data_IF_071998341144
#
_entry.id   IF_071998341144
#
_cell.length_a   1.000
_cell.length_b   1.000
_cell.length_c   1.000
_cell.angle_alpha   90.00
_cell.angle_beta   90.00
_cell.angle_gamma   90.00
#
_symmetry.space_group_name_H-M   'P 1'
#
loop_
_entity.id
_entity.type
_entity.pdbx_description
1 polymer ?
#
# COMPACT_ATOMS: atom_id res chain seq x y z
N UNK A 1 0.01 -10.85 16.49
CA UNK A 1 0.68 -10.07 18.06
C UNK A 1 1.46 -9.48 17.10
N UNK A 2 2.91 -9.64 16.51
CA UNK A 2 3.90 -9.16 15.94
C UNK A 2 3.49 -7.68 15.24
N UNK A 3 2.92 -7.94 14.33
CA UNK A 3 2.11 -6.41 13.77
C UNK A 3 1.93 -5.07 14.37
N UNK A 4 1.23 -6.02 15.65
CA UNK A 4 0.33 -4.61 16.33
C UNK A 4 1.60 -3.87 17.68
N UNK A 5 2.43 -5.24 17.98
CA UNK A 5 3.57 -4.48 18.59
C UNK A 5 4.26 -3.63 18.10
N UNK A 6 4.95 -4.27 16.74
CA UNK A 6 5.52 -3.31 15.94
C UNK A 6 4.93 -2.18 15.04
N UNK A 7 3.66 -1.96 15.18
CA UNK A 7 2.93 -0.15 15.16
C UNK A 7 2.93 0.34 16.65
N UNK A 8 2.77 -0.03 17.74
CA UNK A 8 2.89 0.58 18.86
C UNK A 8 3.77 0.76 19.06
N UNK A 9 4.63 0.24 19.02
CA UNK A 9 6.76 0.68 19.67
C UNK A 9 7.35 1.63 18.46
N UNK A 10 6.99 1.51 17.39
CA UNK A 10 7.94 1.49 15.85
C UNK A 10 7.08 2.87 15.21
N UNK A 11 5.82 2.70 14.96
CA UNK A 11 5.05 3.47 14.04
C UNK A 11 4.90 3.33 12.87
N UNK A 12 5.68 2.18 12.95
CA UNK A 12 5.62 1.27 11.68
C UNK A 12 4.86 0.05 11.03
N UNK A 13 4.00 -0.02 10.11
CA UNK A 13 3.20 -1.08 9.67
C UNK A 13 2.95 -1.30 8.05
N UNK A 14 3.13 -2.33 7.40
CA UNK A 14 2.80 -3.11 6.38
C UNK A 14 1.54 -3.17 6.12
N UNK A 15 0.72 -2.56 4.95
CA UNK A 15 -0.72 -3.33 4.78
C UNK A 15 -0.69 -3.59 3.07
N UNK A 16 -0.89 -4.02 2.79
CA UNK A 16 -1.21 -4.92 1.59
C UNK A 16 -2.48 -3.38 0.83
N UNK A 17 -2.58 -2.82 0.15
CA UNK A 17 -3.82 -2.28 -0.35
C UNK A 17 -4.80 -2.68 -0.66
N UNK A 18 -5.08 -4.31 -1.13
CA UNK A 18 -6.51 -4.68 -1.09
C UNK A 18 -6.98 -5.29 0.64
N UNK A 19 -5.83 -5.15 1.32
CA UNK A 19 -6.69 -5.10 3.38
C UNK A 19 -7.28 -3.52 3.41
N UNK A 20 -7.09 -2.85 2.52
CA UNK A 20 -7.64 -1.02 2.99
C UNK A 20 -9.23 -1.25 2.31
N UNK A 21 -10.37 -1.35 3.27
CA UNK A 21 -11.55 -1.64 2.78
C UNK A 21 -12.10 0.12 2.24
N UNK A 22 -11.75 0.75 2.96
CA UNK A 22 -11.57 2.50 2.06
C UNK A 22 -11.69 2.69 0.82
N UNK A 23 -12.09 2.73 -0.32
CA UNK A 23 -11.33 3.00 -1.54
C UNK A 23 -11.03 4.06 -1.27
N UNK A 24 -11.59 5.35 -1.12
CA UNK A 24 -10.53 6.91 -1.22
C UNK A 24 -9.00 6.64 -0.39
N UNK A 25 -9.11 5.92 0.57
CA UNK A 25 -8.24 5.56 1.62
C UNK A 25 -6.61 4.73 0.44
N UNK A 26 -7.02 3.93 -0.09
CA UNK A 26 -6.24 2.96 -1.24
C UNK A 26 -6.19 3.56 -1.97
N UNK A 27 -6.62 4.73 -2.88
CA UNK A 27 -6.35 5.82 -3.79
C UNK A 27 -5.41 6.27 -3.43
N UNK A 28 -5.61 7.17 -2.32
CA UNK A 28 -4.84 7.97 -1.25
C UNK A 28 -3.40 8.00 -1.28
N UNK A 29 -3.30 6.23 -0.85
CA UNK A 29 -1.97 5.51 -0.30
C UNK A 29 -1.20 4.96 -1.50
N UNK A 30 -2.13 5.05 -2.64
CA UNK A 30 -1.17 4.46 -3.88
C UNK A 30 -1.15 5.72 -4.78
N UNK A 31 -1.19 6.62 -4.83
CA UNK A 31 -1.21 8.10 -5.15
C UNK A 31 0.31 8.67 -4.26
N UNK A 32 0.42 8.54 -3.25
CA UNK A 32 1.73 8.91 -2.09
C UNK A 32 2.92 8.07 -2.53
N UNK A 33 2.41 6.82 -3.04
CA UNK A 33 3.65 5.88 -3.16
C UNK A 33 4.25 5.82 -4.48
N UNK A 34 3.20 6.27 -5.32
CA UNK A 34 3.41 6.47 -6.83
C UNK A 34 4.32 7.51 -6.85
N UNK A 35 3.62 9.11 -6.01
CA UNK A 35 4.52 9.88 -5.82
C UNK A 35 5.82 10.23 -5.42
N UNK A 36 6.49 9.32 -4.39
CA UNK A 36 7.23 8.49 -3.86
C UNK A 36 8.53 8.09 -4.39
N UNK A 37 7.58 7.25 -4.95
CA UNK A 37 8.88 5.73 -5.44
C UNK A 37 8.60 5.21 -7.04
N UNK A 38 7.41 6.17 -7.81
CA UNK A 38 6.98 6.32 -9.16
C UNK A 38 6.07 4.90 -9.04
N UNK A 39 5.85 4.66 -10.56
CA UNK A 39 4.62 4.03 -10.34
C UNK A 39 5.24 2.56 -10.19
N UNK A 40 4.14 1.18 -9.89
CA UNK A 40 4.43 0.23 -9.40
C UNK A 40 4.49 -0.39 -11.39
N UNK A 41 5.64 -1.38 -11.12
CA UNK A 41 5.62 -2.01 -12.16
C UNK A 41 5.07 -3.65 -12.35
N UNK A 42 3.51 -2.98 -12.75
CA UNK A 42 2.76 -4.54 -13.04
C UNK A 42 3.09 -4.55 -14.38
N UNK A 43 4.16 -5.65 -14.11
CA UNK A 43 3.62 -6.32 -15.79
C UNK A 43 2.82 -5.94 -16.63
N UNK A 44 2.81 -5.16 -17.43
CA UNK A 44 1.28 -4.56 -18.13
C UNK A 44 1.12 -6.71 -18.91
N UNK A 45 0.28 -7.28 -18.59
CA UNK A 45 0.08 -8.20 -19.16
C UNK A 45 -1.38 -7.79 -20.06
N UNK A 46 -0.90 -6.99 -21.22
CA UNK A 46 -1.92 -6.87 -22.21
C UNK A 46 -1.84 -8.16 -23.47
N UNK A 47 -3.09 -8.89 -22.17
CA UNK A 47 -3.68 -9.96 -23.11
C UNK A 47 -4.54 -9.48 -23.67
N UNK A 48 -4.19 -9.12 -25.50
CA UNK A 48 -4.67 -9.01 -26.58
C UNK A 48 -3.90 -9.00 -27.73
#
# INVERSE_FOLDING_TARGET
MLRRRVWLQQGVVSLHLEDITDPWLRQAIQNEAVRRWGPRQQEKTHGR
#
